data_IF_709229575729
#
_entry.id   IF_709229575729
#
_cell.length_a   1.000
_cell.length_b   1.000
_cell.length_c   1.000
_cell.angle_alpha   90.00
_cell.angle_beta   90.00
_cell.angle_gamma   90.00
#
_symmetry.space_group_name_H-M   'P 1'
#
loop_
_entity.id
_entity.type
_entity.pdbx_description
1 polymer ?
#
# COMPACT_ATOMS: atom_id res chain seq x y z
N UNK A 1 -48.41 -18.41 -11.16
CA UNK A 1 -47.49 -17.78 -11.20
C UNK A 1 -47.46 -16.82 -11.58
N UNK A 2 -48.17 -15.64 -10.75
CA UNK A 2 -48.67 -14.31 -11.19
C UNK A 2 -47.65 -13.48 -12.49
N UNK A 3 -48.53 -12.87 -13.27
CA UNK A 3 -47.85 -11.64 -14.46
C UNK A 3 -47.06 -10.73 -13.73
N UNK A 4 -47.83 -10.05 -12.58
CA UNK A 4 -47.58 -9.34 -11.76
C UNK A 4 -45.78 -9.86 -10.49
N UNK A 5 -45.36 -10.71 -10.72
CA UNK A 5 -44.06 -11.55 -10.36
C UNK A 5 -43.37 -11.24 -11.14
N UNK A 6 -43.50 -11.79 -12.64
CA UNK A 6 -42.91 -11.45 -13.93
C UNK A 6 -42.54 -9.89 -14.38
N UNK A 7 -43.17 -9.48 -14.09
CA UNK A 7 -42.85 -7.84 -14.32
C UNK A 7 -42.60 -7.58 -13.49
N UNK A 8 -42.26 -7.42 -12.18
CA UNK A 8 -41.31 -7.26 -10.89
C UNK A 8 -39.83 -7.45 -11.39
N UNK A 9 -40.32 -8.88 -11.60
CA UNK A 9 -39.04 -9.76 -11.88
C UNK A 9 -37.90 -9.30 -12.91
N UNK A 10 -38.54 -8.76 -13.77
CA UNK A 10 -38.25 -7.90 -15.47
C UNK A 10 -37.61 -6.51 -14.79
N UNK A 11 -38.44 -5.94 -14.34
CA UNK A 11 -38.33 -4.75 -13.72
C UNK A 11 -36.62 -4.59 -13.04
N UNK A 12 -36.74 -5.51 -11.75
CA UNK A 12 -35.61 -5.47 -11.58
C UNK A 12 -33.87 -6.07 -11.76
N UNK A 13 -34.60 -7.03 -13.11
CA UNK A 13 -33.15 -7.20 -13.69
C UNK A 13 -33.01 -6.37 -14.46
N UNK A 14 -33.57 -5.67 -14.90
CA UNK A 14 -33.06 -4.39 -15.91
C UNK A 14 -32.68 -3.30 -15.63
N UNK A 15 -32.84 -3.03 -14.02
CA UNK A 15 -32.31 -1.90 -12.88
C UNK A 15 -30.90 -2.48 -13.08
N UNK A 16 -30.43 -4.53 -12.71
CA UNK A 16 -29.05 -4.71 -12.20
C UNK A 16 -28.47 -4.78 -13.38
N UNK A 17 -28.89 -4.52 -15.22
CA UNK A 17 -28.33 -4.84 -16.25
C UNK A 17 -27.69 -3.19 -16.63
N UNK A 18 -28.82 -2.44 -15.96
CA UNK A 18 -28.48 -0.72 -16.43
C UNK A 18 -27.03 -0.39 -15.32
N UNK A 19 -27.30 -0.77 -13.95
CA UNK A 19 -26.10 -0.93 -13.04
C UNK A 19 -24.99 -1.21 -13.58
N UNK A 20 -24.94 -2.83 -13.51
CA UNK A 20 -23.75 -3.37 -13.77
C UNK A 20 -23.66 -2.31 -15.35
N UNK A 21 -23.58 -2.21 -16.56
CA UNK A 21 -23.55 -1.56 -17.79
C UNK A 21 -22.86 -0.36 -17.43
N UNK A 22 -23.47 0.56 -16.27
CA UNK A 22 -22.80 1.84 -16.09
C UNK A 22 -21.80 1.70 -15.26
N UNK A 23 -21.47 1.04 -14.58
CA UNK A 23 -20.38 0.54 -13.83
C UNK A 23 -19.05 -0.38 -14.46
N UNK A 24 -19.38 -0.88 -15.46
CA UNK A 24 -18.66 -1.05 -16.38
C UNK A 24 -17.47 -0.24 -17.31
N UNK A 25 -18.69 0.85 -17.64
CA UNK A 25 -18.40 2.11 -18.47
C UNK A 25 -17.19 3.08 -17.85
N UNK A 26 -17.97 3.26 -16.38
CA UNK A 26 -17.02 3.86 -15.54
C UNK A 26 -16.26 3.47 -14.73
N UNK A 27 -16.03 2.61 -14.88
CA UNK A 27 -15.06 2.17 -14.00
C UNK A 27 -13.68 1.14 -14.69
N UNK A 28 -13.74 0.87 -15.91
CA UNK A 28 -13.11 0.85 -17.42
C UNK A 28 -12.20 2.44 -17.59
N UNK A 29 -13.36 3.18 -17.51
CA UNK A 29 -12.62 4.64 -17.78
C UNK A 29 -11.73 5.01 -16.31
N UNK A 30 -12.04 4.63 -15.43
CA UNK A 30 -10.78 5.23 -14.41
C UNK A 30 -9.95 4.04 -14.45
N UNK A 31 -10.11 2.97 -14.81
CA UNK A 31 -8.97 1.67 -14.74
C UNK A 31 -8.18 2.01 -16.06
N UNK A 32 -8.58 2.74 -17.05
CA UNK A 32 -8.08 2.88 -18.31
C UNK A 32 -6.89 4.14 -17.63
N UNK A 33 -7.48 5.27 -17.46
CA UNK A 33 -7.09 6.22 -16.48
C UNK A 33 -5.83 6.19 -15.74
N UNK A 34 -6.35 5.51 -15.09
CA UNK A 34 -5.69 4.70 -14.01
C UNK A 34 -3.97 3.81 -14.17
N UNK A 35 -4.56 3.48 -15.44
CA UNK A 35 -3.11 2.46 -15.98
C UNK A 35 -2.28 3.05 -16.76
N UNK A 36 -3.06 4.09 -17.81
CA UNK A 36 -2.25 5.27 -17.72
C UNK A 36 -0.75 5.41 -17.24
N UNK A 37 -1.46 6.65 -16.66
CA UNK A 37 -0.65 7.21 -15.29
C UNK A 37 0.37 6.12 -14.21
N UNK A 38 -0.69 5.29 -14.38
CA UNK A 38 -0.06 4.40 -13.25
C UNK A 38 1.54 3.70 -14.04
N UNK A 39 1.45 3.47 -15.74
CA UNK A 39 2.77 3.23 -15.99
C UNK A 39 3.26 4.15 -16.33
N UNK A 40 2.97 5.53 -16.44
CA UNK A 40 4.20 6.94 -16.41
C UNK A 40 4.96 6.57 -15.04
N UNK A 41 3.92 6.53 -13.93
CA UNK A 41 4.75 6.45 -13.03
C UNK A 41 5.93 5.89 -12.33
N UNK A 42 5.29 4.09 -12.75
CA UNK A 42 6.20 3.07 -12.79
C UNK A 42 7.46 3.38 -13.95
N UNK A 43 6.69 3.63 -14.85
CA UNK A 43 8.44 3.73 -15.68
C UNK A 43 9.64 4.85 -15.09
N UNK A 44 8.91 6.02 -14.24
CA UNK A 44 9.57 7.50 -14.06
C UNK A 44 10.67 6.41 -12.94
N UNK A 45 9.56 5.81 -11.86
CA UNK A 45 10.66 5.36 -11.05
C UNK A 45 11.48 4.42 -10.99
N UNK A 46 11.42 3.41 -11.89
CA UNK A 46 12.42 2.76 -12.51
C UNK A 46 13.55 3.30 -13.15
N UNK A 47 13.40 4.33 -14.00
CA UNK A 47 14.48 5.04 -14.06
C UNK A 47 14.94 5.80 -13.45
N UNK A 48 14.55 6.65 -12.54
CA UNK A 48 15.44 7.36 -10.85
C UNK A 48 16.11 6.05 -10.68
N UNK A 49 15.75 4.77 -10.39
CA UNK A 49 16.29 3.67 -9.45
C UNK A 49 17.47 3.38 -10.24
N UNK A 50 17.12 3.11 -11.86
CA UNK A 50 18.27 3.33 -12.83
C UNK A 50 19.38 4.00 -12.77
N UNK A 51 18.76 5.10 -12.43
CA UNK A 51 19.86 6.57 -12.78
C UNK A 51 20.21 6.38 -11.30
N UNK A 52 20.30 6.32 -10.67
CA UNK A 52 20.63 6.41 -9.13
C UNK A 52 21.43 5.12 -9.04
N UNK A 53 21.23 3.92 -9.47
CA UNK A 53 22.59 3.44 -9.20
C UNK A 53 23.57 2.94 -9.99
N UNK A 54 23.75 4.53 -10.85
CA UNK A 54 24.87 4.28 -12.25
C UNK A 54 25.43 6.06 -11.54
N UNK A 55 24.18 6.53 -11.28
CA UNK A 55 25.30 8.00 -9.84
C UNK A 55 24.91 8.28 -8.81
N UNK A 56 26.10 7.44 -7.80
CA UNK A 56 25.63 7.21 -6.50
C UNK A 56 25.84 8.95 -5.86
N UNK A 57 26.69 10.01 -6.57
CA UNK A 57 26.77 11.18 -6.02
C UNK A 57 25.24 11.78 -5.81
N UNK A 58 24.17 11.07 -6.62
CA UNK A 58 22.58 12.15 -6.50
C UNK A 58 22.21 11.77 -5.13
N UNK A 59 22.57 11.10 -3.81
CA UNK A 59 22.61 10.96 -2.71
C UNK A 59 22.68 12.63 -2.07
N UNK A 60 23.71 13.01 -2.33
CA UNK A 60 23.97 14.19 -1.82
C UNK A 60 22.91 15.20 -2.36
N UNK A 61 22.06 15.62 -3.61
CA UNK A 61 21.18 15.89 -3.78
C UNK A 61 20.32 16.00 -3.06
N UNK A 62 19.90 14.77 -2.16
CA UNK A 62 18.57 14.44 -1.22
C UNK A 62 18.04 15.90 -0.65
N UNK A 63 18.88 16.71 -0.06
CA UNK A 63 18.30 17.92 0.48
C UNK A 63 18.12 18.53 -0.07
N UNK A 64 18.36 19.23 -1.39
CA UNK A 64 17.73 19.74 -2.59
C UNK A 64 16.44 19.56 -2.71
N UNK A 65 16.42 18.16 -3.19
CA UNK A 65 15.03 17.53 -3.55
C UNK A 65 13.90 17.38 -2.33
N UNK A 66 14.59 17.63 -0.70
CA UNK A 66 13.65 18.11 0.18
C UNK A 66 13.26 18.97 0.30
N UNK A 67 13.92 20.18 -0.21
CA UNK A 67 13.64 21.88 -0.24
C UNK A 67 12.56 21.49 -1.24
N UNK A 68 12.33 21.10 -2.71
CA UNK A 68 12.00 21.17 -4.04
C UNK A 68 10.51 20.66 -3.67
N UNK A 69 10.57 19.31 -3.01
CA UNK A 69 9.48 18.82 -2.68
C UNK A 69 8.57 19.68 -1.43
N UNK A 70 9.03 20.62 -0.61
CA UNK A 70 8.33 21.06 0.14
C UNK A 70 7.56 22.31 -0.28
N UNK A 71 9.09 22.85 -1.20
CA UNK A 71 8.22 24.27 -1.75
C UNK A 71 7.05 23.85 -3.02
N UNK A 72 7.24 22.86 -3.89
CA UNK A 72 5.54 22.35 -4.68
C UNK A 72 4.46 21.93 -3.31
N UNK A 73 4.26 21.04 -2.76
CA UNK A 73 3.68 20.98 -1.78
C UNK A 73 3.31 22.24 -1.09
N UNK A 74 3.32 23.37 -0.83
CA UNK A 74 3.24 24.71 -0.81
C UNK A 74 2.59 25.74 -1.60
N UNK A 75 2.99 25.64 -3.17
CA UNK A 75 3.00 26.23 -4.17
C UNK A 75 1.23 25.84 -4.33
N UNK A 76 1.32 24.56 -4.54
CA UNK A 76 0.09 23.17 -5.11
C UNK A 76 -1.22 23.16 -3.95
N UNK A 77 -0.67 24.01 -2.73
CA UNK A 77 -1.48 24.24 -1.07
C UNK A 77 -1.92 22.84 -0.86
N UNK A 78 -1.39 21.62 -0.67
CA UNK A 78 -1.26 20.28 -1.15
C UNK A 78 -0.83 19.53 0.33
N UNK A 79 -0.18 20.63 1.19
CA UNK A 79 0.44 20.65 2.58
C UNK A 79 -0.39 19.80 3.35
N UNK A 80 0.11 18.95 4.23
CA UNK A 80 -0.45 17.90 5.00
C UNK A 80 -1.26 16.82 4.26
N UNK A 81 -1.82 16.89 3.13
CA UNK A 81 -2.02 15.83 2.42
C UNK A 81 -1.29 14.82 1.88
N UNK A 82 -1.70 13.14 2.53
CA UNK A 82 -1.66 12.26 2.60
C UNK A 82 -2.44 11.08 2.22
N UNK A 83 -2.20 9.42 2.31
CA UNK A 83 -3.14 8.80 2.27
C UNK A 83 -4.47 8.62 2.88
N UNK A 84 -4.41 9.32 4.34
CA UNK A 84 -5.71 9.44 5.39
C UNK A 84 -6.65 10.38 4.74
N UNK A 85 -6.31 11.33 4.37
CA UNK A 85 -7.29 12.27 3.23
C UNK A 85 -8.39 11.61 2.53
N UNK A 86 -7.10 10.47 1.76
CA UNK A 86 -7.97 9.65 0.83
C UNK A 86 -8.66 9.04 1.48
N UNK A 87 -8.53 8.62 1.83
CA UNK A 87 -9.23 7.13 2.87
C UNK A 87 -10.53 7.88 3.87
N UNK A 88 -10.46 9.46 4.17
CA UNK A 88 -10.89 10.66 4.70
C UNK A 88 -12.23 10.59 3.75
N UNK A 89 -11.98 10.78 2.84
CA UNK A 89 -12.51 11.71 1.79
C UNK A 89 -13.81 10.34 1.26
N UNK A 90 -12.88 9.42 1.24
CA UNK A 90 -14.42 8.15 1.05
C UNK A 90 -15.19 8.16 1.87
N UNK A 91 -15.23 8.20 3.53
CA UNK A 91 -15.85 8.05 4.35
C UNK A 91 -16.68 9.45 4.47
N UNK A 92 -16.34 10.82 4.18
CA UNK A 92 -16.73 12.03 4.54
C UNK A 92 -17.18 12.74 3.49
N UNK A 93 -17.59 12.16 2.27
CA UNK A 93 -17.47 12.80 1.02
C UNK A 93 -16.45 13.93 0.52
N UNK A 94 -15.10 14.25 1.06
CA UNK A 94 -14.47 15.75 1.01
C UNK A 94 -13.86 15.21 -0.20
N UNK A 95 -13.88 16.65 -0.60
CA UNK A 95 -13.20 16.64 -1.79
C UNK A 95 -11.63 16.87 -2.05
N UNK A 96 -11.00 15.84 -2.79
CA UNK A 96 -9.33 16.11 -2.91
C UNK A 96 -9.50 16.81 -4.00
N UNK A 97 -7.81 17.72 -3.51
CA UNK A 97 -7.91 18.66 -4.65
C UNK A 97 -6.75 17.59 -6.38
N UNK A 98 -7.12 18.22 -6.94
CA UNK A 98 -6.70 17.48 -8.60
C UNK A 98 -5.10 17.64 -8.10
N UNK A 99 -4.92 18.71 -7.61
CA UNK A 99 -2.96 19.18 -8.02
C UNK A 99 -2.20 18.16 -6.53
N UNK A 100 -3.09 17.62 -5.97
CA UNK A 100 -2.36 16.53 -5.44
C UNK A 100 -1.57 15.09 -6.17
N UNK A 101 -2.55 15.04 -7.08
CA UNK A 101 -2.07 14.11 -8.21
C UNK A 101 0.09 14.75 -8.75
N UNK A 102 -0.16 15.63 -9.43
CA UNK A 102 1.01 16.01 -9.79
C UNK A 102 2.00 16.43 -8.85
N UNK A 103 1.30 17.02 -7.19
CA UNK A 103 2.08 16.78 -6.42
C UNK A 103 2.78 15.47 -5.57
N UNK A 104 2.19 14.49 -5.80
CA UNK A 104 2.65 12.93 -4.89
C UNK A 104 3.25 12.41 -6.16
N UNK A 105 2.90 12.92 -7.19
CA UNK A 105 3.77 12.29 -8.20
C UNK A 105 5.07 13.01 -8.34
N UNK A 106 5.48 13.85 -8.66
CA UNK A 106 6.66 14.60 -8.48
C UNK A 106 7.82 14.68 -7.10
N UNK A 107 7.05 14.42 -6.31
CA UNK A 107 7.87 14.35 -4.88
C UNK A 107 8.11 13.15 -4.98
N UNK A 108 6.86 12.02 -5.24
CA UNK A 108 7.76 10.65 -4.83
C UNK A 108 9.12 10.08 -5.91
N UNK A 109 8.93 10.25 -7.08
CA UNK A 109 9.59 10.24 -8.62
C UNK A 109 11.39 11.23 -7.43
N UNK A 110 10.98 12.14 -7.01
CA UNK A 110 12.41 12.93 -6.61
C UNK A 110 12.74 12.17 -5.09
N UNK A 111 12.20 11.94 -4.67
CA UNK A 111 12.23 10.66 -3.54
C UNK A 111 13.34 9.89 -4.13
N UNK A 112 12.78 8.88 -4.56
CA UNK A 112 12.99 7.79 -5.33
C UNK A 112 14.59 8.44 -5.73
N UNK A 113 14.39 9.10 -7.00
CA UNK A 113 16.10 9.64 -7.41
C UNK A 113 16.86 10.00 -6.65
N UNK A 114 16.70 10.73 -5.69
CA UNK A 114 17.98 10.74 -4.59
C UNK A 114 18.33 10.33 -3.42
N UNK A 115 17.72 9.00 -3.75
CA UNK A 115 17.78 7.68 -2.47
C UNK A 115 16.93 7.91 -1.19
N UNK A 116 15.95 8.81 -1.37
CA UNK A 116 14.90 8.35 0.20
C UNK A 116 14.69 7.05 0.43
N UNK A 117 14.19 6.64 1.33
CA UNK A 117 13.33 4.83 1.63
C UNK A 117 12.18 5.55 1.44
N UNK A 118 11.38 5.08 0.45
CA UNK A 118 10.09 4.87 0.40
C UNK A 118 9.17 3.99 -0.60
N UNK A 119 8.33 3.56 -0.54
CA UNK A 119 7.25 3.07 -1.48
C UNK A 119 6.63 4.17 -2.22
N UNK A 120 6.05 3.74 -3.42
CA UNK A 120 5.10 4.03 -4.23
C UNK A 120 3.68 3.98 -4.11
N UNK A 121 2.99 3.53 -3.07
CA UNK A 121 1.93 2.68 -3.15
C UNK A 121 1.21 4.19 -2.57
N UNK A 122 1.58 4.31 -1.23
CA UNK A 122 0.69 5.76 -0.82
C UNK A 122 0.68 6.48 -1.50
N UNK A 123 1.32 6.89 -2.35
CA UNK A 123 1.67 7.54 -4.12
C UNK A 123 0.41 7.26 -4.87
N UNK A 124 0.13 6.02 -4.63
CA UNK A 124 -1.00 5.03 -5.66
C UNK A 124 -2.27 5.48 -5.29
N UNK A 125 -2.37 4.87 -4.04
CA UNK A 125 -3.83 5.50 -3.51
C UNK A 125 -4.13 6.77 -3.49
N UNK A 126 -2.74 8.06 -3.64
CA UNK A 126 -3.40 9.01 -3.50
C UNK A 126 -3.76 9.78 -4.76
N UNK A 127 -2.98 9.33 -5.74
CA UNK A 127 -3.31 8.81 -7.31
C UNK A 127 -4.63 8.65 -7.96
N UNK A 128 -4.95 7.44 -7.55
CA UNK A 128 -5.90 6.93 -7.74
C UNK A 128 -7.31 7.00 -7.32
N UNK A 129 -7.26 7.41 -6.10
CA UNK A 129 -8.24 8.55 -5.63
C UNK A 129 -8.40 9.19 -6.26
N UNK A 130 -7.62 10.24 -6.32
CA UNK A 130 -7.71 11.82 -7.38
C UNK A 130 -8.67 10.91 -8.54
N UNK A 131 -7.80 10.43 -9.31
CA UNK A 131 -8.44 9.90 -10.49
C UNK A 131 -9.81 9.93 -10.79
N UNK A 132 -10.57 8.45 -9.68
CA UNK A 132 -11.32 8.21 -9.53
C UNK A 132 -12.53 9.34 -9.27
N UNK A 133 -12.12 10.13 -7.93
CA UNK A 133 -13.07 11.33 -7.45
C UNK A 133 -13.11 12.30 -8.81
N UNK A 134 -12.22 12.80 -9.76
CA UNK A 134 -12.37 13.84 -10.35
C UNK A 134 -13.13 13.27 -11.80
N UNK A 135 -12.96 11.91 -12.40
CA UNK A 135 -13.68 11.26 -13.05
C UNK A 135 -15.16 11.55 -13.15
N UNK A 136 -15.30 10.59 -11.58
CA UNK A 136 -16.68 10.49 -11.19
C UNK A 136 -17.37 11.86 -10.81
N UNK A 137 -16.67 13.05 -10.45
CA UNK A 137 -17.36 14.31 -10.67
C UNK A 137 -17.63 14.87 -12.05
N UNK A 138 -16.65 14.77 -13.01
CA UNK A 138 -16.82 15.09 -14.48
C UNK A 138 -17.90 14.76 -14.79
N UNK A 139 -18.68 13.40 -14.43
CA UNK A 139 -19.48 12.69 -14.81
C UNK A 139 -20.86 12.83 -13.84
N UNK A 140 -20.86 13.38 -13.09
CA UNK A 140 -21.68 14.24 -12.04
C UNK A 140 -22.27 13.30 -11.48
N UNK A 141 -21.35 12.38 -10.70
CA UNK A 141 -22.05 11.52 -9.83
C UNK A 141 -22.42 11.71 -8.35
N UNK A 142 -23.38 10.74 -7.60
CA UNK A 142 -23.36 11.41 -6.70
C UNK A 142 -23.06 10.98 -5.47
N UNK A 143 -23.33 11.34 -4.13
CA UNK A 143 -21.74 11.23 -3.30
C UNK A 143 -21.75 9.71 -2.88
N UNK A 144 -23.06 8.52 -3.45
CA UNK A 144 -22.89 7.20 -2.97
C UNK A 144 -21.47 6.49 -4.60
N UNK A 145 -22.01 6.95 -5.17
CA UNK A 145 -21.23 6.58 -6.55
C UNK A 145 -19.91 7.40 -6.43
N UNK A 146 -20.08 8.44 -5.80
CA UNK A 146 -18.72 9.01 -5.54
C UNK A 146 -17.49 8.46 -4.65
N UNK A 147 -17.98 7.48 -3.93
CA UNK A 147 -17.34 7.25 -3.14
C UNK A 147 -16.96 5.24 -4.05
N UNK A 148 -17.55 5.12 -4.62
CA UNK A 148 -17.69 3.71 -5.26
C UNK A 148 -16.24 4.33 -7.09
N UNK A 149 -16.33 5.58 -7.38
CA UNK A 149 -15.68 5.63 -8.34
C UNK A 149 -13.98 6.13 -7.70
N UNK A 150 -13.63 6.70 -6.47
CA UNK A 150 -12.54 6.62 -5.83
C UNK A 150 -11.97 5.15 -5.40
N UNK A 151 -12.79 4.74 -4.39
CA UNK A 151 -12.23 2.95 -4.46
C UNK A 151 -12.46 2.78 -5.87
N UNK A 152 -12.42 2.70 -7.04
CA UNK A 152 -12.45 2.28 -7.87
C UNK A 152 -10.86 2.62 -8.21
N UNK A 153 -10.25 4.00 -8.66
CA UNK A 153 -9.53 4.96 -8.94
C UNK A 153 -8.16 3.92 -8.13
N UNK A 154 -8.60 3.64 -6.44
CA UNK A 154 -7.88 3.53 -5.81
C UNK A 154 -7.03 2.09 -6.42
N UNK A 155 -8.22 1.43 -6.24
CA UNK A 155 -7.58 -0.33 -6.89
C UNK A 155 -6.95 -0.29 -8.11
N UNK A 156 -7.60 0.64 -9.49
CA UNK A 156 -7.03 0.82 -10.74
C UNK A 156 -5.56 0.91 -10.57
N UNK A 157 -5.11 1.95 -9.55
CA UNK A 157 -3.68 2.64 -9.39
C UNK A 157 -2.77 1.49 -9.14
N UNK A 158 -3.26 0.88 -7.51
CA UNK A 158 -2.93 -0.23 -7.50
C UNK A 158 -2.23 -1.23 -7.84
N UNK A 159 -3.42 -2.05 -8.61
CA UNK A 159 -3.25 -2.42 -9.71
C UNK A 159 -2.20 -2.31 -10.93
N UNK A 160 -2.20 -1.36 -11.00
CA UNK A 160 -1.43 -0.68 -12.58
C UNK A 160 0.34 -0.61 -12.05
N UNK A 161 0.53 -0.90 -10.62
CA UNK A 161 1.90 -0.54 -10.13
C UNK A 161 2.66 -2.13 -9.75
N UNK A 162 1.60 -3.05 -9.78
CA UNK A 162 2.13 -4.60 -8.91
C UNK A 162 1.57 -5.49 -9.75
N UNK A 163 0.84 -5.36 -10.43
CA UNK A 163 0.45 -6.26 -11.68
C UNK A 163 -0.55 -7.07 -10.50
N UNK A 164 -1.23 -6.61 -9.51
CA UNK A 164 -2.00 -7.57 -8.75
C UNK A 164 -3.55 -6.92 -8.41
N UNK A 165 -4.33 -7.61 -9.82
CA UNK A 165 -5.51 -6.84 -9.96
C UNK A 165 -6.68 -7.27 -8.53
N UNK A 166 -6.63 -8.47 -8.36
CA UNK A 166 -7.53 -9.47 -7.52
C UNK A 166 -7.20 -8.54 -5.78
N UNK A 167 -5.82 -8.59 -5.68
CA UNK A 167 -5.36 -8.13 -4.32
C UNK A 167 -5.68 -6.79 -4.39
N UNK A 168 -5.63 -5.64 -5.29
CA UNK A 168 -5.96 -4.30 -5.20
C UNK A 168 -7.87 -3.86 -5.19
N UNK A 169 -8.46 -4.95 -5.98
CA UNK A 169 -9.84 -4.51 -5.86
C UNK A 169 -9.90 -4.67 -3.94
N UNK A 170 -9.75 -5.65 -3.78
CA UNK A 170 -10.37 -6.25 -2.15
C UNK A 170 -9.77 -5.30 -1.47
N UNK A 171 -8.28 -5.39 -1.61
CA UNK A 171 -7.67 -3.77 -0.82
C UNK A 171 -8.16 -2.41 -0.76
N UNK A 172 -8.59 -1.92 -1.89
CA UNK A 172 -9.18 -0.60 -1.65
C UNK A 172 -10.94 -1.03 -0.99
N UNK A 173 -11.15 -1.60 -0.82
CA UNK A 173 -12.55 -2.01 -0.31
C UNK A 173 -12.36 -1.91 1.07
N UNK A 174 -11.29 -2.97 1.39
CA UNK A 174 -11.14 -3.04 2.85
C UNK A 174 -10.62 -2.07 3.84
N UNK A 175 -9.42 -1.50 3.29
CA UNK A 175 -8.60 -0.53 3.81
C UNK A 175 -9.51 0.97 4.55
N UNK A 176 -10.60 1.20 3.83
CA UNK A 176 -11.44 2.07 4.45
C UNK A 176 -11.67 1.52 5.65
N UNK A 177 -12.80 0.38 5.80
CA UNK A 177 -13.09 -0.11 7.12
C UNK A 177 -13.18 -1.56 7.62
N UNK A 178 -12.18 -1.66 9.04
CA UNK A 178 -12.13 -2.81 9.44
C UNK A 178 -13.55 -3.79 9.87
N UNK A 179 -13.81 -4.69 9.70
CA UNK A 179 -14.99 -5.58 9.98
C UNK A 179 -16.07 -5.49 9.07
N UNK A 180 -16.29 -4.32 7.78
CA UNK A 180 -17.15 -4.10 6.78
C UNK A 180 -16.57 -4.15 5.40
N UNK A 181 -17.00 -5.21 4.92
CA UNK A 181 -16.46 -5.58 3.38
C UNK A 181 -18.08 -4.26 2.76
N UNK A 182 -17.43 -3.53 1.70
CA UNK A 182 -18.51 -2.65 0.84
C UNK A 182 -18.36 -3.14 -0.11
N UNK A 183 -19.39 -4.42 -0.43
CA UNK A 183 -19.55 -5.50 -1.43
C UNK A 183 -20.07 -4.54 -2.98
N UNK A 184 -20.74 -3.55 -2.84
CA UNK A 184 -21.38 -2.55 -3.84
C UNK A 184 -20.26 -2.20 -4.70
N UNK A 185 -18.92 -1.78 -3.85
CA UNK A 185 -17.84 -1.45 -4.80
C UNK A 185 -16.97 -2.57 -5.25
N UNK A 186 -17.34 -3.82 -5.03
CA UNK A 186 -15.90 -4.74 -5.75
C UNK A 186 -16.16 -5.09 -6.85
N UNK A 187 -17.35 -5.20 -7.94
CA UNK A 187 -17.13 -5.09 -9.48
C UNK A 187 -16.80 -4.23 -10.01
N UNK A 188 -16.93 -2.94 -9.28
CA UNK A 188 -16.36 -1.60 -10.13
C UNK A 188 -15.04 -1.04 -9.46
N UNK A 189 -14.16 -2.00 -8.48
CA UNK A 189 -12.50 -1.82 -8.27
C UNK A 189 -12.40 -3.25 -9.03
N UNK A 190 -12.91 -3.97 -9.36
CA UNK A 190 -12.59 -5.38 -10.09
C UNK A 190 -12.16 -4.76 -11.51
N UNK A 191 -13.13 -4.36 -12.60
CA UNK A 191 -13.58 -3.76 -13.76
C UNK A 191 -12.11 -2.57 -13.75
N UNK A 192 -12.23 -2.10 -12.77
CA UNK A 192 -10.69 -0.66 -12.98
C UNK A 192 -9.60 -1.24 -12.87
N UNK A 193 -9.60 -2.12 -11.79
CA UNK A 193 -8.38 -2.84 -11.48
C UNK A 193 -7.66 -3.67 -12.81
N UNK A 194 -8.61 -4.51 -13.22
CA UNK A 194 -8.01 -4.98 -14.76
C UNK A 194 -8.09 -4.55 -15.63
N UNK A 195 -8.92 -3.38 -16.15
CA UNK A 195 -8.29 -2.37 -16.87
C UNK A 195 -7.09 -1.68 -17.26
N UNK A 196 -6.80 -1.05 -15.61
CA UNK A 196 -5.57 -0.95 -15.61
C UNK A 196 -4.66 -1.81 -15.75
N UNK A 197 -4.68 -2.87 -15.11
CA UNK A 197 -3.70 -3.85 -15.45
C UNK A 197 -3.39 -4.26 -16.54
N UNK A 198 -4.21 -4.37 -17.68
CA UNK A 198 -4.11 -4.90 -19.17
C UNK A 198 -2.97 -3.72 -19.78
N UNK A 199 -3.17 -2.25 -19.64
CA UNK A 199 -3.57 -1.36 -20.48
C UNK A 199 -1.71 -1.30 -19.84
N UNK A 200 -1.45 -1.21 -18.50
CA UNK A 200 0.03 -1.21 -17.55
C UNK A 200 0.45 -2.11 -18.08
N UNK A 201 0.57 -3.42 -18.88
CA UNK A 201 0.80 -4.40 -18.97
C UNK A 201 1.26 -4.17 -20.55
N UNK A 202 0.52 -3.43 -21.34
CA UNK A 202 0.40 -3.45 -22.52
C UNK A 202 1.92 -2.13 -22.94
N UNK A 203 1.77 -1.07 -21.92
CA UNK A 203 2.81 -0.09 -22.15
C UNK A 203 4.02 -0.81 -21.03
N UNK A 204 4.09 -1.36 -21.11
CA UNK A 204 5.54 -2.68 -20.36
C UNK A 204 6.13 -2.87 -19.16
N UNK A 205 4.83 -2.43 -18.19
CA UNK A 205 4.57 -2.72 -16.48
C UNK A 205 4.54 -4.21 -16.38
N UNK A 206 5.63 -4.57 -15.88
CA UNK A 206 5.67 -6.63 -15.81
C UNK A 206 5.06 -6.70 -14.40
N UNK A 207 4.26 -7.51 -14.04
CA UNK A 207 3.59 -7.59 -12.62
C UNK A 207 4.77 -8.03 -11.63
N UNK A 208 5.01 -8.13 -10.95
CA UNK A 208 5.42 -8.57 -9.88
C UNK A 208 5.25 -10.16 -9.53
N UNK A 209 6.51 -10.76 -9.66
CA UNK A 209 6.14 -12.21 -9.34
C UNK A 209 7.35 -13.16 -8.78
N UNK A 210 7.47 -13.72 -7.93
CA UNK A 210 8.94 -14.46 -7.12
C UNK A 210 8.04 -15.88 -7.36
N UNK A 211 9.55 -16.98 -7.53
CA UNK A 211 9.52 -17.79 -7.61
C UNK A 211 9.57 -18.79 -5.87
N UNK A 212 8.62 -18.74 -5.78
CA UNK A 212 8.78 -19.65 -4.04
C UNK A 212 8.76 -20.84 -3.99
N UNK A 213 9.89 -21.82 -3.54
CA UNK A 213 9.22 -23.22 -2.89
C UNK A 213 8.47 -23.84 -1.75
N UNK A 214 7.40 -24.20 -2.01
CA UNK A 214 6.47 -24.05 -1.25
C UNK A 214 6.98 -25.76 -0.28
N UNK A 215 6.84 -25.57 1.23
CA UNK A 215 7.39 -26.80 1.88
C UNK A 215 6.30 -27.47 2.19
N UNK A 216 6.23 -29.11 1.80
CA UNK A 216 4.86 -30.22 1.42
C UNK A 216 4.17 -30.27 3.09
N UNK A 217 3.10 -30.29 3.03
CA UNK A 217 1.87 -29.87 3.85
C UNK A 217 1.77 -31.18 4.97
N UNK A 218 2.35 -30.72 5.99
CA UNK A 218 2.80 -30.99 7.43
C UNK A 218 1.76 -30.27 8.52
N UNK A 219 1.33 -31.06 9.77
CA UNK A 219 0.66 -30.26 10.94
C UNK A 219 2.32 -29.17 11.46
N UNK A 220 3.40 -29.81 11.65
CA UNK A 220 4.63 -28.93 11.93
C UNK A 220 4.93 -27.74 11.15
N UNK A 221 4.70 -27.91 9.71
CA UNK A 221 4.77 -26.68 8.54
C UNK A 221 3.74 -25.88 8.92
N UNK A 222 2.62 -26.23 9.37
CA UNK A 222 1.42 -25.11 9.68
C UNK A 222 1.73 -24.54 11.25
N UNK A 223 1.96 -25.09 11.61
CA UNK A 223 2.45 -24.63 13.64
C UNK A 223 3.83 -23.79 13.08
N UNK A 224 4.81 -23.91 12.51
CA UNK A 224 6.34 -22.94 12.22
C UNK A 224 5.12 -22.16 11.81
N UNK A 225 4.90 -22.03 10.48
CA UNK A 225 4.01 -20.66 9.86
C UNK A 225 2.91 -20.01 10.97
N UNK A 226 2.53 -20.59 11.59
CA UNK A 226 1.73 -19.72 12.30
C UNK A 226 2.27 -19.13 13.49
N UNK A 227 3.76 -19.72 14.03
CA UNK A 227 4.43 -18.82 15.07
C UNK A 227 4.98 -17.76 14.12
N UNK A 228 5.26 -18.10 12.79
CA UNK A 228 5.99 -16.91 12.53
C UNK A 228 4.82 -15.53 11.70
N UNK A 229 3.83 -16.20 11.94
CA UNK A 229 2.66 -15.07 11.68
C UNK A 229 2.17 -13.91 13.01
N UNK A 230 2.80 -15.07 13.80
CA UNK A 230 2.93 -13.81 15.24
C UNK A 230 4.09 -13.14 15.68
N UNK A 231 4.80 -13.16 15.13
CA UNK A 231 6.47 -12.46 15.00
C UNK A 231 6.24 -11.93 14.48
N UNK A 232 5.77 -11.75 13.01
CA UNK A 232 4.93 -10.74 12.05
C UNK A 232 4.30 -9.87 12.85
N UNK A 233 3.17 -10.27 13.25
CA UNK A 233 2.58 -9.31 14.00
C UNK A 233 2.92 -8.34 14.62
N UNK A 234 3.97 -8.81 15.69
CA UNK A 234 5.03 -8.12 16.48
C UNK A 234 5.84 -6.85 15.55
N UNK A 235 6.47 -7.42 14.39
CA UNK A 235 7.21 -7.04 13.32
C UNK A 235 6.01 -5.35 12.94
N UNK A 236 4.45 -5.84 12.40
CA UNK A 236 4.08 -4.76 12.20
C UNK A 236 3.69 -4.20 13.05
N UNK A 237 3.21 -4.40 14.50
CA UNK A 237 3.54 -3.43 15.44
C UNK A 237 4.41 -2.48 15.83
N UNK A 238 6.06 -3.00 15.90
CA UNK A 238 7.03 -1.95 15.80
C UNK A 238 6.86 -1.38 14.73
N UNK A 239 6.32 -2.03 13.91
CA UNK A 239 6.82 -1.14 12.31
C UNK A 239 5.41 0.50 12.45
N UNK A 240 4.20 0.16 12.92
CA UNK A 240 3.13 1.43 12.79
C UNK A 240 3.70 2.38 14.02
N UNK A 241 4.14 1.66 14.83
CA UNK A 241 4.50 2.50 16.13
C UNK A 241 5.85 3.61 15.89
N UNK A 242 7.07 2.88 14.88
CA UNK A 242 7.94 3.85 14.91
C UNK A 242 7.86 4.53 13.88
N UNK A 243 6.95 4.32 12.35
CA UNK A 243 6.37 5.42 11.70
C UNK A 243 5.47 6.53 12.29
N UNK A 244 4.73 6.21 13.12
CA UNK A 244 3.71 7.34 13.43
C UNK A 244 4.95 8.32 14.92
N UNK A 245 5.64 7.50 15.45
CA UNK A 245 6.36 8.02 16.73
C UNK A 245 7.62 8.51 15.97
N UNK A 246 7.93 8.57 14.96
CA UNK A 246 8.98 9.06 14.06
C UNK A 246 8.55 10.38 13.56
N UNK A 247 7.25 10.40 13.11
CA UNK A 247 6.70 11.61 12.22
C UNK A 247 6.52 12.48 13.65
N UNK A 248 6.03 11.87 14.56
CA UNK A 248 5.44 12.62 15.58
C UNK A 248 6.85 13.52 16.25
N UNK A 249 7.52 12.84 16.52
CA UNK A 249 8.85 13.19 16.72
C UNK A 249 9.12 13.87 16.45
N UNK A 250 9.85 13.95 14.80
CA UNK A 250 10.14 14.62 13.88
C UNK A 250 9.26 16.24 13.94
N UNK A 251 8.28 16.00 13.70
CA UNK A 251 7.71 17.16 13.59
C UNK A 251 7.75 18.28 15.22
N UNK A 252 7.63 18.00 16.23
CA UNK A 252 8.32 18.37 17.55
C UNK A 252 9.21 18.91 17.49
N UNK A 253 10.07 17.81 17.29
CA UNK A 253 11.58 18.33 17.79
C UNK A 253 12.12 19.55 16.16
N UNK A 254 11.73 19.53 14.89
CA UNK A 254 11.80 20.58 13.84
C UNK A 254 10.50 20.69 13.20
N UNK A 255 9.50 21.60 14.43
CA UNK A 255 8.22 21.75 13.25
C UNK A 255 8.32 22.59 11.98
N UNK A 256 9.40 23.17 11.72
CA UNK A 256 9.76 24.04 10.37
C UNK A 256 10.24 22.80 9.06
N UNK A 257 8.88 22.45 8.67
CA UNK A 257 9.14 21.73 7.01
C UNK A 257 10.39 21.85 6.28
N UNK A 258 10.67 23.00 6.42
CA UNK A 258 12.08 23.41 5.51
C UNK A 258 13.37 22.70 6.22
N UNK A 259 13.74 22.98 7.30
CA UNK A 259 14.59 22.48 8.53
C UNK A 259 14.41 20.78 8.26
N UNK A 260 13.17 20.27 8.58
CA UNK A 260 13.10 18.98 8.77
C UNK A 260 13.39 18.59 7.38
N UNK A 261 13.09 18.28 6.11
CA UNK A 261 13.37 17.22 5.02
C UNK A 261 15.31 17.67 5.25
N UNK A 262 15.63 19.03 5.43
CA UNK A 262 17.51 19.24 5.49
C UNK A 262 17.82 17.96 6.42
N UNK A 263 17.68 18.32 7.86
CA UNK A 263 18.00 17.17 8.59
C UNK A 263 17.64 16.39 8.30
N UNK A 264 16.52 15.29 7.93
CA UNK A 264 16.15 14.25 7.65
C UNK A 264 17.26 13.35 6.39
N UNK A 265 17.47 14.88 5.28
CA UNK A 265 18.41 13.99 4.14
C UNK A 265 19.48 13.91 4.85
N UNK A 266 20.43 15.05 5.45
CA UNK A 266 21.45 14.78 6.51
C UNK A 266 21.32 13.40 7.10
N UNK A 267 20.54 12.94 7.58
CA UNK A 267 20.66 11.47 8.64
C UNK A 267 20.52 10.82 7.49
N UNK A 268 19.86 10.17 6.57
CA UNK A 268 19.79 9.31 5.14
C UNK A 268 21.44 9.66 5.02
N UNK A 269 21.53 10.76 4.42
CA UNK A 269 23.47 10.01 3.91
C UNK A 269 24.13 9.59 5.06
N UNK A 270 24.08 10.16 5.99
CA UNK A 270 24.98 9.21 7.12
C UNK A 270 24.88 7.95 7.36
N UNK A 271 23.50 7.61 7.32
CA UNK A 271 23.28 6.30 7.31
C UNK A 271 23.78 5.53 6.55
N UNK A 272 23.58 6.00 5.50
CA UNK A 272 23.52 5.10 4.25
C UNK A 272 25.38 5.07 4.03
N UNK A 273 26.46 6.33 3.96
CA UNK A 273 27.58 5.73 4.24
C UNK A 273 27.66 4.73 5.61
N UNK A 274 27.31 4.96 6.97
CA UNK A 274 27.82 4.14 8.01
C UNK A 274 26.88 2.89 7.92
N UNK A 275 25.72 2.23 6.78
CA UNK A 275 25.93 1.39 6.53
C UNK A 275 26.93 0.26 5.40
N UNK A 276 27.22 1.42 4.75
CA UNK A 276 28.35 0.99 3.93
C UNK A 276 27.62 0.00 2.21
N UNK A 277 26.35 0.56 2.34
CA UNK A 277 25.24 -0.18 1.17
C UNK A 277 23.89 0.62 1.01
N UNK A 278 23.55 1.14 -0.19
CA UNK A 278 22.65 1.61 -0.43
C UNK A 278 21.18 0.50 -0.81
N UNK A 279 20.97 -0.46 -0.37
CA UNK A 279 20.11 -1.52 0.06
C UNK A 279 19.07 -0.81 0.45
N UNK A 280 19.12 -0.01 1.44
CA UNK A 280 17.93 0.86 2.43
C UNK A 280 17.72 1.95 1.45
N UNK A 281 18.45 2.48 0.90
CA UNK A 281 18.06 3.46 0.00
C UNK A 281 16.28 3.02 -1.26
N UNK A 282 16.01 4.02 -1.56
CA UNK A 282 14.48 3.80 -2.28
C UNK A 282 13.99 2.84 -2.15
N UNK A 283 13.12 1.62 -3.71
CA UNK A 283 12.49 0.91 -2.66
C UNK A 283 12.68 -0.15 -1.93
N UNK A 284 13.77 -1.25 -2.18
CA UNK A 284 14.26 -2.40 -2.08
C UNK A 284 13.54 -3.41 -2.43
N UNK A 285 13.28 -3.52 -3.65
CA UNK A 285 12.86 -4.90 -4.52
C UNK A 285 13.93 -5.71 -4.73
N UNK A 286 15.28 -5.45 -4.51
CA UNK A 286 16.43 -6.29 -4.83
C UNK A 286 16.99 -7.38 -3.84
N UNK A 287 16.38 -6.53 -2.66
CA UNK A 287 16.72 -7.57 -1.47
C UNK A 287 15.23 -8.00 -0.98
N UNK A 288 14.29 -7.52 -2.21
CA UNK A 288 12.95 -8.61 -1.68
C UNK A 288 13.45 -10.04 -2.44
N UNK A 289 13.39 -9.90 -3.32
CA UNK A 289 14.02 -10.86 -4.67
C UNK A 289 15.02 -11.71 -4.16
N UNK A 290 16.16 -11.07 -3.64
CA UNK A 290 17.16 -12.15 -2.94
C UNK A 290 16.83 -12.51 -1.38
N UNK A 291 15.76 -12.01 -0.97
CA UNK A 291 15.67 -13.01 0.27
C UNK A 291 14.24 -13.98 -0.10
N UNK A 292 13.52 -13.66 -1.17
CA UNK A 292 12.44 -14.22 -1.51
C UNK A 292 12.84 -15.92 -2.46
N UNK A 293 13.71 -15.20 -3.55
CA UNK A 293 14.59 -16.28 -4.72
C UNK A 293 15.82 -17.12 -4.12
N UNK A 294 16.67 -16.24 -3.79
CA UNK A 294 17.79 -16.94 -2.88
C UNK A 294 18.26 -17.32 -1.56
N UNK A 295 16.62 -16.94 -0.68
CA UNK A 295 17.02 -17.33 0.89
C UNK A 295 18.24 -16.33 1.28
N UNK A 296 18.37 -15.24 0.83
CA UNK A 296 19.30 -14.46 1.53
C UNK A 296 18.71 -12.83 2.09
N UNK A 297 18.93 -12.87 3.09
CA UNK A 297 18.53 -11.52 3.54
C UNK A 297 19.75 -10.72 4.63
N UNK A 298 20.01 -9.57 4.69
CA UNK A 298 21.43 -9.67 5.59
C UNK A 298 20.34 -9.44 7.33
N UNK A 299 20.85 -9.76 8.66
CA UNK A 299 20.18 -9.94 9.52
C UNK A 299 19.67 -8.89 10.38
N UNK A 300 20.04 -7.87 9.75
CA UNK A 300 19.57 -6.12 10.54
C UNK A 300 18.66 -5.83 9.51
N UNK A 301 18.69 -5.94 8.10
CA UNK A 301 17.99 -5.04 7.12
C UNK A 301 16.61 -5.07 7.06
N UNK A 302 15.73 -5.60 8.24
CA UNK A 302 14.38 -5.38 8.35
C UNK A 302 14.58 -4.03 9.49
N UNK A 303 15.53 -3.74 10.54
CA UNK A 303 15.51 -2.87 11.26
C UNK A 303 15.91 -1.74 10.58
N UNK A 304 17.06 -1.51 9.37
CA UNK A 304 17.53 -0.66 8.52
C UNK A 304 16.68 0.06 8.01
N UNK A 305 16.36 -1.39 7.31
CA UNK A 305 14.96 -0.60 6.22
C UNK A 305 13.84 0.41 6.88
N UNK A 306 13.25 -0.32 8.14
CA UNK A 306 12.40 0.47 8.89
C UNK A 306 13.14 1.63 9.23
N UNK A 307 14.12 2.10 10.07
CA UNK A 307 14.72 3.18 10.35
C UNK A 307 14.80 4.19 9.29
N UNK A 308 15.46 3.70 8.07
CA UNK A 308 15.67 4.85 7.00
C UNK A 308 13.92 4.88 6.39
N UNK A 309 13.39 4.49 6.17
CA UNK A 309 11.67 4.55 5.78
C UNK A 309 11.27 5.56 6.59
N UNK A 310 11.45 5.43 8.08
CA UNK A 310 10.49 6.02 9.16
C UNK A 310 11.26 7.72 9.49
N UNK A 311 12.98 7.82 9.12
CA UNK A 311 13.36 8.89 9.31
C UNK A 311 13.00 9.75 7.52
N UNK A 312 12.61 9.42 6.63
CA UNK A 312 12.62 9.96 5.34
C UNK A 312 10.78 10.15 5.28
N UNK A 313 10.27 9.69 5.88
CA UNK A 313 8.88 9.63 5.91
C UNK A 313 8.43 10.96 6.86
N UNK A 314 8.87 10.37 8.13
CA UNK A 314 9.19 11.38 9.20
C UNK A 314 9.59 13.15 8.74
N UNK A 315 10.38 12.92 8.02
CA UNK A 315 10.99 14.86 7.50
C UNK A 315 10.20 14.92 6.81
N UNK A 316 9.40 14.49 6.44
CA UNK A 316 8.37 15.14 4.84
C UNK A 316 8.81 14.64 3.37
N UNK A 317 9.59 13.90 2.91
CA UNK A 317 9.82 13.11 1.55
C UNK A 317 8.11 12.84 1.50
N UNK A 318 8.38 12.34 0.36
CA UNK A 318 7.14 11.82 0.03
C UNK A 318 7.22 9.78 -0.85
N UNK A 319 6.00 9.06 -0.55
CA UNK A 319 6.25 8.27 -0.85
C UNK A 319 5.22 7.23 -0.09
N UNK A 320 5.52 6.04 -0.36
CA UNK A 320 4.47 5.32 0.36
C UNK A 320 5.21 4.50 1.43
N UNK A 321 4.58 3.56 1.89
CA UNK A 321 4.86 2.66 3.21
C UNK A 321 4.86 1.14 2.86
N UNK A 322 3.98 0.81 1.91
CA UNK A 322 3.59 -0.64 1.46
C UNK A 322 4.77 -1.30 0.83
N UNK A 323 5.86 -1.24 0.29
CA UNK A 323 6.78 -2.17 -0.14
C UNK A 323 7.82 -1.74 1.03
N UNK A 324 8.03 -1.01 1.51
CA UNK A 324 9.09 -1.02 3.10
C UNK A 324 8.32 -1.70 3.95
N UNK A 325 7.13 -2.18 4.02
CA UNK A 325 6.30 -3.53 4.85
C UNK A 325 6.73 -4.33 4.32
N UNK A 326 6.70 -4.64 2.89
CA UNK A 326 7.05 -6.35 2.51
C UNK A 326 8.94 -6.07 2.29
N UNK A 327 9.87 -5.70 2.50
CA UNK A 327 11.24 -5.47 2.18
C UNK A 327 10.94 -6.11 3.70
N UNK A 328 10.96 -5.35 4.93
CA UNK A 328 10.38 -5.41 6.53
C UNK A 328 10.49 -7.07 6.68
N UNK A 329 9.41 -7.19 6.17
CA UNK A 329 8.31 -8.91 6.10
C UNK A 329 9.37 -9.70 5.51
N UNK A 330 9.60 -9.54 3.88
CA UNK A 330 10.46 -10.56 3.42
C UNK A 330 11.99 -10.82 4.09
N UNK A 331 12.76 -9.58 4.70
CA UNK A 331 13.99 -9.23 5.50
C UNK A 331 14.34 -10.22 6.72
N UNK A 332 12.65 -9.93 7.29
CA UNK A 332 12.71 -10.61 8.45
C UNK A 332 12.11 -12.32 8.66
N UNK A 333 11.26 -12.37 7.44
CA UNK A 333 11.08 -13.75 7.09
C UNK A 333 11.78 -14.87 7.42
N UNK A 334 13.14 -14.06 5.74
CA UNK A 334 14.25 -14.98 5.58
C UNK A 334 15.01 -15.46 6.54
N UNK A 335 15.41 -14.41 7.73
CA UNK A 335 16.12 -14.82 8.60
C UNK A 335 15.91 -15.51 9.91
N UNK A 336 14.78 -15.34 10.09
CA UNK A 336 13.74 -16.16 11.15
C UNK A 336 13.62 -17.77 10.90
N UNK A 337 13.03 -17.67 9.39
CA UNK A 337 12.34 -19.19 9.08
C UNK A 337 13.30 -20.29 9.24
N UNK A 338 14.44 -20.07 8.69
CA UNK A 338 15.46 -21.45 9.26
C UNK A 338 15.81 -21.32 10.59
N UNK A 339 15.24 -20.86 11.39
CA UNK A 339 15.78 -20.55 12.75
C UNK A 339 14.81 -21.76 13.52
N UNK A 340 13.45 -21.37 13.08
CA UNK A 340 12.28 -22.61 13.29
C UNK A 340 12.11 -23.84 12.52
N UNK A 341 12.75 -24.23 11.66
CA UNK A 341 12.68 -25.31 10.86
C UNK A 341 11.85 -24.73 9.43
N UNK A 342 11.53 -23.65 8.75
CA UNK A 342 10.96 -23.32 7.48
C UNK A 342 12.60 -23.10 6.47
N UNK A 343 11.92 -23.23 5.18
CA UNK A 343 12.77 -23.03 4.29
C UNK A 343 13.14 -21.22 4.25
N UNK A 344 14.30 -20.34 4.34
CA UNK A 344 14.86 -19.40 4.05
C UNK A 344 13.50 -18.52 2.68
N UNK A 345 13.71 -19.10 1.98
CA UNK A 345 12.73 -17.68 0.46
C UNK A 345 11.14 -18.34 1.16
N UNK A 346 10.72 -19.35 1.40
CA UNK A 346 9.33 -19.47 1.69
C UNK A 346 9.08 -18.30 2.84
N UNK A 347 9.92 -18.76 4.47
CA UNK A 347 9.81 -17.32 5.05
C UNK A 347 9.42 -16.15 4.78
N UNK A 348 10.49 -15.89 3.97
CA UNK A 348 10.49 -14.45 3.20
C UNK A 348 9.36 -13.86 3.02
N UNK A 349 8.55 -14.79 1.99
CA UNK A 349 7.17 -14.87 1.33
C UNK A 349 5.93 -14.83 2.25
N UNK A 350 5.82 -16.16 3.27
CA UNK A 350 5.43 -15.66 4.18
C UNK A 350 4.94 -13.96 4.70
N UNK A 351 6.84 -13.79 5.60
CA UNK A 351 6.79 -13.18 5.94
C UNK A 351 6.20 -11.09 5.11
N UNK A 352 6.80 -11.26 4.34
CA UNK A 352 6.03 -10.22 3.56
C UNK A 352 4.69 -9.91 3.62
N UNK A 353 3.86 -10.90 3.68
CA UNK A 353 2.58 -11.08 3.36
C UNK A 353 1.63 -10.51 4.51
N UNK A 354 2.38 -11.35 5.60
CA UNK A 354 2.25 -11.27 6.81
C UNK A 354 2.32 -9.81 7.59
N UNK A 355 3.44 -9.36 7.29
CA UNK A 355 3.38 -7.98 7.90
C UNK A 355 2.89 -7.01 7.18
N UNK A 356 2.54 -7.11 5.39
CA UNK A 356 1.66 -6.37 4.61
C UNK A 356 0.31 -6.48 5.87
N UNK A 357 -0.28 -7.86 6.27
CA UNK A 357 -1.94 -7.80 6.60
C UNK A 357 -1.46 -7.22 8.06
N UNK A 358 -0.52 -7.40 8.77
CA UNK A 358 -0.62 -6.89 10.10
C UNK A 358 -0.94 -4.95 9.86
N UNK A 359 -0.02 -4.60 9.01
CA UNK A 359 0.13 -3.20 8.95
C UNK A 359 -0.95 -2.39 8.06
N UNK A 360 -1.80 -3.21 7.32
CA UNK A 360 -2.81 -2.50 6.75
C UNK A 360 -4.05 -2.79 6.99
N UNK A 361 -3.96 -4.45 7.83
CA UNK A 361 -5.35 -4.74 9.02
C UNK A 361 -6.35 -5.34 7.26
N UNK A 362 -5.73 -5.61 6.64
CA UNK A 362 -6.58 -6.20 4.96
C UNK A 362 -6.57 -7.74 5.19
N UNK A 363 -6.72 -8.38 5.76
CA UNK A 363 -6.28 -10.27 5.76
C UNK A 363 -6.80 -10.84 4.37
N UNK A 364 -7.78 -9.84 3.53
CA UNK A 364 -8.40 -11.25 2.16
C UNK A 364 -7.55 -10.47 1.23
N UNK A 365 -7.17 -9.54 1.20
CA UNK A 365 -6.72 -8.78 0.32
C UNK A 365 -5.17 -9.07 0.40
N UNK A 366 -4.59 -9.42 1.49
CA UNK A 366 -3.11 -9.94 1.49
C UNK A 366 -2.72 -11.56 0.91
N UNK A 367 -4.02 -12.37 1.19
CA UNK A 367 -3.91 -13.81 0.82
C UNK A 367 -4.07 -13.45 -0.46
N UNK A 368 -5.29 -12.86 -1.58
CA UNK A 368 -5.54 -12.65 -2.76
C UNK A 368 -3.64 -12.17 -2.97
N UNK A 369 -2.88 -11.07 -2.52
CA UNK A 369 -1.85 -10.99 -3.02
C UNK A 369 -0.47 -11.52 -3.20
N UNK A 370 -0.83 -12.71 -2.24
CA UNK A 370 -0.15 -13.69 -1.85
C UNK A 370 -0.01 -14.34 -3.27
N UNK A 371 -1.45 -14.50 -3.43
CA UNK A 371 -1.52 -15.78 -4.63
C UNK A 371 -1.28 -14.94 -6.12
N UNK A 372 -1.72 -13.86 -6.44
CA UNK A 372 -1.00 -13.29 -7.19
C UNK A 372 0.47 -13.27 -7.26
N UNK A 373 1.61 -12.83 -6.38
CA UNK A 373 2.67 -12.47 -6.64
C UNK A 373 3.52 -13.79 -6.40
N UNK A 374 3.16 -15.05 -5.89
CA UNK A 374 3.70 -16.47 -5.40
C UNK A 374 3.49 -17.13 -6.18
N UNK A 375 2.08 -17.39 -6.78
CA UNK A 375 1.42 -18.36 -6.75
C UNK A 375 0.11 -19.18 -5.98
N UNK A 376 -1.02 -19.60 -6.20
CA UNK A 376 -1.61 -20.10 -4.73
C UNK A 376 -1.14 -21.71 -4.39
N UNK A 377 0.04 -22.43 -4.82
CA UNK A 377 -0.03 -23.66 -3.77
C UNK A 377 0.36 -23.21 -2.22
N UNK A 378 0.78 -22.15 -2.06
CA UNK A 378 1.15 -21.84 -0.47
C UNK A 378 -0.08 -21.04 0.31
N UNK A 379 -1.36 -20.99 -0.60
CA UNK A 379 -2.39 -19.86 -0.33
C UNK A 379 -2.87 -20.23 1.03
N UNK A 380 -3.20 -21.55 1.78
CA UNK A 380 -3.52 -22.09 2.77
C UNK A 380 -2.45 -21.71 4.01
N UNK A 381 -0.81 -21.82 3.95
CA UNK A 381 -0.15 -21.08 4.34
C UNK A 381 0.02 -19.45 4.88
N UNK A 382 -0.05 -18.91 3.52
CA UNK A 382 -0.34 -17.47 3.69
C UNK A 382 -1.75 -16.99 4.04
N UNK A 383 -2.42 -17.81 4.29
CA UNK A 383 -3.62 -17.70 4.98
C UNK A 383 -3.93 -17.69 6.19
N UNK A 384 -3.24 -18.72 6.74
CA UNK A 384 -2.95 -18.76 8.17
C UNK A 384 -2.39 -18.15 8.74
N UNK A 385 -0.63 -17.48 8.45
CA UNK A 385 -0.36 -16.57 8.77
C UNK A 385 -0.60 -15.02 8.67
N UNK A 386 -1.34 -14.39 7.45
CA UNK A 386 -2.46 -13.62 7.38
C UNK A 386 -2.88 -13.21 8.53
N UNK A 387 -4.18 -14.37 8.93
CA UNK A 387 -5.02 -14.56 10.00
C UNK A 387 -4.86 -14.12 11.65
N UNK A 388 -3.45 -14.83 11.07
CA UNK A 388 -2.71 -14.67 12.54
C UNK A 388 -2.36 -13.09 13.21
N UNK A 389 -1.44 -12.89 11.91
CA UNK A 389 -0.76 -11.47 11.95
C UNK A 389 -2.10 -10.50 12.18
N UNK A 390 -2.75 -10.12 11.10
CA UNK A 390 -3.80 -9.59 11.50
C UNK A 390 -5.09 -9.82 13.16
N UNK A 391 -4.90 -10.59 13.64
CA UNK A 391 -5.43 -10.89 14.65
C UNK A 391 -4.53 -10.31 16.12
N UNK A 392 -3.26 -10.82 16.25
CA UNK A 392 -2.01 -10.47 16.64
C UNK A 392 -1.92 -8.88 16.81
N UNK A 393 -1.80 -8.42 15.59
CA UNK A 393 -1.22 -7.42 15.80
C UNK A 393 -2.27 -5.84 16.24
N UNK A 394 -3.89 -6.41 16.43
CA UNK A 394 -4.66 -5.59 17.39
C UNK A 394 -4.83 -4.59 16.76
N UNK A 395 -4.95 -3.30 16.71
CA UNK A 395 -6.02 -1.86 16.74
C UNK A 395 -5.17 -1.10 15.91
N UNK A 396 -3.52 -1.73 15.66
CA UNK A 396 -2.12 -1.09 14.90
C UNK A 396 -2.61 -0.99 13.65
N UNK A 397 -2.17 0.35 12.56
CA UNK A 397 -1.87 0.14 11.79
C UNK A 397 -1.73 1.36 10.75
N UNK A 398 -1.11 1.54 9.71
CA UNK A 398 -0.16 2.74 9.08
C UNK A 398 -0.99 3.40 8.58
N UNK A 399 -2.47 3.34 8.49
CA UNK A 399 -3.65 4.17 8.14
C UNK A 399 -4.13 4.88 9.40
N UNK A 400 -4.66 5.85 10.00
CA UNK A 400 -4.92 6.20 11.57
C UNK A 400 -5.99 6.61 11.09
N UNK A 401 -6.87 6.73 9.79
CA UNK A 401 -7.88 7.30 9.44
C UNK A 401 -9.14 6.33 8.83
N UNK A 402 -8.24 4.98 9.12
CA UNK A 402 -9.04 3.49 8.89
C UNK A 402 -10.02 3.84 10.33
N UNK A 403 -11.09 2.95 10.07
CA UNK A 403 -12.19 2.86 10.98
C UNK A 403 -12.33 1.98 11.24
N UNK A 404 -12.66 0.81 12.46
CA UNK A 404 -12.77 -0.64 13.12
C UNK A 404 -14.48 -0.64 13.41
N UNK A 405 -15.15 -0.95 12.84
CA UNK A 405 -16.45 -1.44 12.96
C UNK A 405 -16.97 -2.12 13.80
N UNK A 406 -16.33 -3.07 13.83
CA UNK A 406 -16.67 -4.17 14.74
C UNK A 406 -15.22 -4.48 15.28
N UNK A 407 -14.98 -5.06 17.07
CA UNK A 407 -13.81 -5.51 17.61
C UNK A 407 -13.44 -6.85 16.83
N UNK A 408 -12.20 -6.98 17.25
CA UNK A 408 -11.29 -8.04 16.63
C UNK A 408 -11.70 -9.17 17.91
N UNK A 409 -12.02 -8.78 18.67
CA UNK A 409 -11.88 -9.96 19.98
C UNK A 409 -13.09 -10.20 20.08
N UNK A 410 -14.12 -9.55 19.86
CA UNK A 410 -15.86 -10.15 20.30
C UNK A 410 -16.56 -9.64 19.10
N UNK A 411 -17.82 -9.92 18.52
CA UNK A 411 -18.62 -9.57 17.71
C UNK A 411 -19.67 -8.63 18.14
N UNK A 412 -18.98 -7.17 18.33
CA UNK A 412 -19.12 -5.87 18.79
C UNK A 412 -19.15 -4.91 18.30
N UNK A 413 -19.89 -3.61 17.72
CA UNK A 413 -19.90 -2.83 16.98
C UNK A 413 -18.97 -1.53 18.32
N UNK A 414 -18.26 -1.35 17.51
CA UNK A 414 -17.24 -0.15 18.04
C UNK A 414 -17.23 1.24 17.80
N UNK A 415 -17.47 1.12 16.24
CA UNK A 415 -16.95 2.36 15.58
C UNK A 415 -15.72 3.42 16.20
N UNK A 416 -14.89 3.13 15.94
CA UNK A 416 -13.36 3.20 15.92
C UNK A 416 -12.41 3.33 15.55
N UNK A 417 -11.74 4.33 15.28
CA UNK A 417 -10.51 4.40 14.63
C UNK A 417 -8.71 3.71 14.85
N UNK A 418 -8.83 3.69 14.20
CA UNK A 418 -6.97 2.55 14.18
C UNK A 418 -6.25 3.53 14.96
N UNK A 419 -4.95 2.97 15.91
CA UNK A 419 -4.17 3.57 16.92
C UNK A 419 -4.76 4.20 17.84
N UNK A 420 -6.10 4.17 18.17
CA UNK A 420 -6.87 4.93 19.27
C UNK A 420 -6.78 6.41 19.60
N UNK A 421 -6.64 6.79 18.25
CA UNK A 421 -7.32 7.85 17.77
C UNK A 421 -8.40 8.28 17.85
N UNK A 422 -8.86 9.72 18.71
CA UNK A 422 -10.30 10.52 18.96
C UNK A 422 -10.52 10.54 17.53
N UNK A 423 -11.71 10.33 17.17
CA UNK A 423 -11.56 11.24 15.14
C UNK A 423 -11.55 12.49 14.93
N UNK A 424 -10.47 13.32 14.67
CA UNK A 424 -10.12 14.28 15.05
C UNK A 424 -12.02 15.06 14.24
N UNK A 425 -12.77 15.68 14.69
CA UNK A 425 -13.59 16.53 14.35
C UNK A 425 -13.73 17.02 15.78
N UNK A 426 -12.68 18.42 15.74
CA UNK A 426 -12.86 19.95 16.20
C UNK A 426 -12.49 20.75 15.03
#
# INVERSE_FOLDING_TARGET
MNKEFFVSTFREWRLYIETFLKWLVIASLIGGAGGLIGAIFHHSIDMAEVFRSTHPWLLWLLPIAGLLIVGFYKMTRTEGLNTNHVIRAVHKGKRLSVLLMPAIFFATVLTQLCGGSAGREGAALQMGGTIGQWIGRGLYLDDSDLRIATLAGMAAFFSALFGTPLAAAVFAVMVISIGILYHVALVPCLIASLSAYFLAGALGVQPVRFAVQVPEASAMTFFQVGFLGILCALVSIFFCMMMHGAEKGMRKILPNAWLRVLAGAGIIIVLTYLCGTNDYNGVGMGVIAAAIEEGKAEPLAFLLKLVFTSVTLAAGFKGGEIVPSFFVGAAFGCVIAPIIGLPAGFGAAVGLVSVFCGVTNCPISSVFLSIEIFGAEGMLYFAVACCISYMMSGYRGIYSSQMIMYSKRKAKFINAYTNGEKGTDA
#
